data_IF_866447779277
#
_entry.id   IF_866447779277
#
_cell.length_a   1.000
_cell.length_b   1.000
_cell.length_c   1.000
_cell.angle_alpha   90.00
_cell.angle_beta   90.00
_cell.angle_gamma   90.00
#
_symmetry.space_group_name_H-M   'P 1'
#
loop_
_entity.id
_entity.type
_entity.pdbx_description
1 polymer ?
#
# COMPACT_ATOMS: atom_id res chain seq x y z
N UNK A 1 12.50 -9.13 -30.53
CA UNK A 1 11.41 -8.58 -31.18
C UNK A 1 10.05 -8.85 -30.16
N UNK A 2 9.38 -8.35 -29.37
CA UNK A 2 7.88 -8.66 -28.60
C UNK A 2 6.65 -8.11 -29.10
N UNK A 3 6.17 -8.98 -29.93
CA UNK A 3 5.26 -9.00 -30.84
C UNK A 3 4.11 -8.59 -29.83
N UNK A 4 3.52 -7.33 -29.57
CA UNK A 4 2.14 -7.12 -28.67
C UNK A 4 1.31 -7.63 -29.58
N UNK A 5 0.60 -8.72 -29.42
CA UNK A 5 -0.69 -9.07 -29.94
C UNK A 5 -2.07 -8.11 -29.22
N UNK A 6 -2.34 -6.88 -29.97
CA UNK A 6 -3.68 -6.18 -29.82
C UNK A 6 -4.98 -6.99 -29.89
N UNK A 7 -5.80 -6.12 -28.81
CA UNK A 7 -6.85 -7.19 -28.99
C UNK A 7 -7.93 -6.96 -30.43
N UNK A 8 -8.59 -7.10 -31.16
CA UNK A 8 -9.20 -6.87 -32.07
C UNK A 8 -10.16 -5.66 -32.33
N UNK A 9 -10.87 -5.52 -31.18
CA UNK A 9 -11.82 -3.98 -31.05
C UNK A 9 -10.79 -3.06 -31.18
N UNK A 10 -9.63 -3.06 -30.50
CA UNK A 10 -9.15 -1.42 -30.42
C UNK A 10 -8.44 -1.32 -31.71
N UNK A 11 -8.42 -1.81 -33.02
CA UNK A 11 -8.00 -1.72 -34.14
C UNK A 11 -9.00 -0.51 -34.84
N UNK A 12 -10.26 -0.19 -34.54
CA UNK A 12 -11.05 0.35 -34.66
C UNK A 12 -10.76 2.04 -33.89
N UNK A 13 -10.06 2.06 -33.35
CA UNK A 13 -9.63 3.43 -32.38
C UNK A 13 -8.21 4.00 -33.03
N UNK A 14 -7.42 3.08 -33.48
CA UNK A 14 -6.21 3.44 -34.30
C UNK A 14 -6.33 3.83 -35.36
N UNK A 15 -7.18 3.40 -36.14
CA UNK A 15 -6.91 3.15 -37.86
C UNK A 15 -7.87 4.09 -38.25
N UNK A 16 -9.00 4.58 -37.41
CA UNK A 16 -10.12 5.63 -37.76
C UNK A 16 -10.25 7.03 -37.02
N UNK A 17 -9.84 8.38 -37.76
CA UNK A 17 -10.37 9.24 -37.11
C UNK A 17 -11.70 9.41 -37.07
N UNK A 18 -11.97 8.97 -35.96
CA UNK A 18 -13.31 9.23 -35.20
C UNK A 18 -13.92 10.35 -35.63
N UNK A 19 -14.84 10.33 -35.98
CA UNK A 19 -16.03 11.35 -36.04
C UNK A 19 -17.09 11.32 -34.72
N UNK A 20 -16.94 12.66 -34.11
CA UNK A 20 -17.84 12.36 -32.65
C UNK A 20 -18.99 11.91 -32.59
N UNK A 21 -20.18 11.75 -33.59
CA UNK A 21 -21.32 11.79 -33.96
C UNK A 21 -21.77 9.77 -33.67
N UNK A 22 -20.51 9.15 -33.66
CA UNK A 22 -21.28 7.66 -33.71
C UNK A 22 -20.83 6.64 -32.48
N UNK A 23 -20.57 7.38 -31.20
CA UNK A 23 -20.32 6.09 -30.50
C UNK A 23 -21.43 5.83 -29.66
N UNK A 24 -21.87 4.86 -29.15
CA UNK A 24 -22.57 4.12 -28.02
C UNK A 24 -21.93 4.03 -26.88
N UNK A 25 -23.36 4.15 -25.62
CA UNK A 25 -23.13 4.91 -24.80
C UNK A 25 -22.13 4.02 -23.48
N UNK A 26 -21.62 2.71 -23.91
CA UNK A 26 -20.46 1.84 -22.60
C UNK A 26 -19.01 2.34 -23.58
N UNK A 27 -18.79 1.93 -24.67
CA UNK A 27 -17.52 1.95 -25.26
C UNK A 27 -17.04 3.98 -25.04
N UNK A 28 -17.90 4.76 -25.26
CA UNK A 28 -17.62 6.19 -24.92
C UNK A 28 -16.95 6.47 -23.67
N UNK A 29 -16.95 5.77 -22.28
CA UNK A 29 -16.73 5.99 -21.36
C UNK A 29 -14.69 6.07 -21.01
N UNK A 30 -14.14 4.88 -21.60
CA UNK A 30 -13.06 5.03 -22.12
C UNK A 30 -12.33 6.02 -23.05
N UNK A 31 -13.35 6.47 -23.87
CA UNK A 31 -13.32 7.06 -25.20
C UNK A 31 -13.20 8.86 -24.48
N UNK A 32 -14.37 8.74 -24.25
CA UNK A 32 -13.93 9.88 -23.13
C UNK A 32 -13.11 10.51 -21.97
N UNK A 33 -12.92 9.01 -21.46
CA UNK A 33 -12.08 9.30 -20.43
C UNK A 33 -10.50 9.64 -21.39
N UNK A 34 -10.43 9.34 -22.34
CA UNK A 34 -9.15 9.68 -23.28
C UNK A 34 -9.17 10.61 -24.04
N UNK A 35 -10.59 11.66 -23.97
CA UNK A 35 -10.54 12.93 -23.98
C UNK A 35 -10.74 13.99 -23.63
N UNK A 36 -10.07 13.86 -21.79
CA UNK A 36 -10.17 14.68 -21.18
C UNK A 36 -8.93 14.23 -19.99
N UNK A 37 -8.05 15.17 -19.69
CA UNK A 37 -7.43 16.13 -19.98
C UNK A 37 -6.53 16.33 -21.02
N UNK A 38 -5.77 17.12 -21.29
CA UNK A 38 -4.90 17.91 -22.00
C UNK A 38 -3.38 17.09 -21.82
N UNK A 39 -3.69 17.02 -20.50
CA UNK A 39 -2.50 16.20 -19.88
C UNK A 39 -2.05 14.65 -20.34
N UNK A 40 -3.00 13.99 -21.16
CA UNK A 40 -2.57 12.76 -21.32
C UNK A 40 -2.06 12.88 -23.21
N UNK A 41 -2.62 13.46 -23.72
CA UNK A 41 -1.56 13.51 -25.07
C UNK A 41 -0.28 14.29 -24.80
N UNK A 42 0.04 15.13 -23.30
CA UNK A 42 1.93 14.88 -23.36
C UNK A 42 1.94 13.85 -22.58
N UNK A 43 1.55 12.94 -22.41
CA UNK A 43 2.20 11.82 -21.18
C UNK A 43 3.14 11.11 -22.06
N UNK A 44 4.45 11.27 -21.26
CA UNK A 44 4.95 10.13 -21.63
C UNK A 44 5.66 9.80 -19.92
N UNK A 45 6.06 8.31 -19.64
CA UNK A 45 6.61 7.93 -18.53
C UNK A 45 7.75 8.79 -18.06
N UNK A 46 8.45 9.57 -18.53
CA UNK A 46 9.30 10.64 -18.37
C UNK A 46 8.32 11.59 -17.31
N UNK A 47 7.96 12.70 -18.54
CA UNK A 47 6.98 13.73 -17.84
C UNK A 47 5.89 13.09 -16.29
N UNK A 48 5.36 11.70 -16.63
CA UNK A 48 4.95 11.47 -15.49
C UNK A 48 5.89 10.86 -14.34
N UNK A 49 6.83 10.57 -14.48
CA UNK A 49 7.99 10.68 -13.64
C UNK A 49 8.66 11.71 -12.81
N UNK A 50 8.37 12.51 -14.06
CA UNK A 50 9.18 13.67 -13.41
C UNK A 50 8.08 14.76 -13.10
N UNK A 51 6.89 14.37 -13.13
CA UNK A 51 5.26 14.84 -12.51
C UNK A 51 5.26 14.56 -10.79
N UNK A 52 5.63 13.39 -11.24
CA UNK A 52 5.65 12.10 -9.42
C UNK A 52 6.75 13.39 -8.57
N UNK A 53 8.29 13.35 -9.64
CA UNK A 53 8.68 13.71 -8.46
C UNK A 53 8.65 14.96 -8.08
N UNK A 54 8.42 15.77 -9.18
CA UNK A 54 8.23 17.44 -8.64
C UNK A 54 7.23 17.92 -7.79
N UNK A 55 6.03 17.08 -7.89
CA UNK A 55 4.74 17.35 -7.24
C UNK A 55 5.43 16.78 -5.43
N UNK A 56 5.90 15.40 -5.98
CA UNK A 56 6.05 14.55 -4.87
C UNK A 56 6.89 14.38 -4.58
N UNK A 57 8.30 15.18 -3.94
CA UNK A 57 9.39 14.54 -3.55
C UNK A 57 9.78 14.13 -2.42
N UNK A 58 9.41 12.54 -2.67
CA UNK A 58 10.01 11.87 -2.01
C UNK A 58 10.99 11.74 -1.74
N UNK A 59 11.40 12.48 -0.73
CA UNK A 59 12.54 11.98 -0.29
C UNK A 59 12.80 11.08 0.58
N UNK A 60 13.02 10.00 -0.32
CA UNK A 60 13.68 8.61 0.07
C UNK A 60 14.44 9.16 1.60
N UNK A 61 13.83 8.14 2.38
CA UNK A 61 14.07 8.10 3.49
C UNK A 61 15.91 7.66 3.66
N UNK A 62 16.88 8.33 4.28
CA UNK A 62 18.09 7.88 4.14
C UNK A 62 18.42 6.65 4.62
N UNK A 63 17.68 5.75 4.40
CA UNK A 63 17.39 4.23 4.88
C UNK A 63 19.00 3.72 4.29
N UNK A 64 20.01 3.40 5.18
CA UNK A 64 21.22 3.27 4.88
C UNK A 64 21.34 1.68 4.31
N UNK A 65 22.26 1.47 3.72
CA UNK A 65 22.54 0.32 2.56
C UNK A 65 22.89 -0.89 3.04
N UNK A 66 23.32 -0.79 4.24
CA UNK A 66 23.66 -2.17 5.54
C UNK A 66 21.57 -2.28 5.47
N UNK A 67 21.20 -0.95 6.33
CA UNK A 67 19.55 -1.41 6.93
C UNK A 67 18.72 -2.05 6.08
N UNK A 68 18.58 -2.10 4.52
CA UNK A 68 17.95 -2.68 3.45
C UNK A 68 18.50 -3.55 3.03
N UNK A 69 20.00 -3.80 3.29
CA UNK A 69 20.37 -5.37 2.93
C UNK A 69 19.84 -6.24 3.97
N UNK A 70 20.07 -5.76 5.24
CA UNK A 70 19.14 -6.86 6.27
C UNK A 70 17.77 -6.69 6.09
N UNK A 71 17.61 -5.75 6.05
CA UNK A 71 15.65 -5.89 5.20
C UNK A 71 15.40 -7.22 4.93
N UNK A 72 16.32 -7.06 3.18
CA UNK A 72 16.00 -8.08 2.04
C UNK A 72 16.37 -9.42 2.71
N UNK A 73 17.13 -9.76 3.91
CA UNK A 73 17.69 -10.87 4.49
C UNK A 73 16.53 -11.60 5.14
N UNK A 74 15.52 -10.73 5.90
CA UNK A 74 14.66 -11.41 6.43
C UNK A 74 13.43 -12.09 5.77
N UNK A 75 13.06 -13.41 6.77
CA UNK A 75 12.57 -14.37 6.52
C UNK A 75 10.78 -13.88 6.55
N UNK A 76 10.58 -13.29 5.54
CA UNK A 76 8.78 -12.93 5.91
C UNK A 76 8.06 -13.39 4.23
N UNK A 77 6.62 -13.12 4.32
CA UNK A 77 5.89 -13.41 3.20
C UNK A 77 6.32 -12.39 2.44
N UNK A 78 6.57 -12.74 1.07
CA UNK A 78 7.11 -12.11 -0.34
C UNK A 78 6.14 -10.64 -0.53
N UNK A 79 4.86 -10.81 -0.27
CA UNK A 79 4.04 -9.78 -0.11
C UNK A 79 3.71 -8.92 0.81
N UNK A 80 4.47 -9.28 2.06
CA UNK A 80 4.45 -7.97 2.99
C UNK A 80 5.51 -7.37 2.61
N UNK A 81 6.91 -8.09 2.55
CA UNK A 81 8.08 -7.62 1.74
C UNK A 81 7.80 -6.38 0.53
N UNK A 82 7.02 -6.45 -0.21
CA UNK A 82 7.26 -6.08 -1.43
C UNK A 82 6.21 -4.63 -0.92
N UNK A 83 4.87 -4.89 -0.04
CA UNK A 83 3.80 -3.54 0.55
C UNK A 83 5.29 -2.75 1.10
N UNK A 84 6.13 -3.33 2.32
CA UNK A 84 7.12 -2.39 3.41
C UNK A 84 7.86 -1.71 2.11
N UNK A 85 8.43 -2.43 1.04
CA UNK A 85 9.32 -1.53 0.51
C UNK A 85 8.52 -0.05 -0.03
N UNK A 86 7.45 -0.58 -0.72
CA UNK A 86 6.65 0.48 -1.34
C UNK A 86 6.14 1.54 -0.06
N UNK A 87 5.78 1.12 1.00
CA UNK A 87 5.80 2.19 2.45
C UNK A 87 7.16 3.35 2.58
N UNK A 88 8.45 2.48 2.63
CA UNK A 88 9.74 2.86 2.74
C UNK A 88 10.36 4.02 1.47
N UNK A 89 9.78 3.55 0.22
CA UNK A 89 9.92 4.72 -0.91
C UNK A 89 8.99 5.32 -0.85
N UNK A 90 7.80 5.75 -0.33
CA UNK A 90 6.13 6.53 0.14
C UNK A 90 5.49 6.48 -1.15
N UNK A 91 5.80 4.54 -1.83
CA UNK A 91 5.15 4.67 -2.89
C UNK A 91 3.77 4.17 -3.19
N UNK A 92 3.13 3.71 -1.56
CA UNK A 92 1.89 3.05 -1.67
C UNK A 92 1.03 4.12 -1.62
N UNK A 93 -0.03 3.34 -2.93
CA UNK A 93 -1.62 4.15 -3.08
C UNK A 93 -2.57 4.57 -1.92
N UNK A 94 -2.12 5.47 -1.38
CA UNK A 94 -3.47 6.03 -0.72
C UNK A 94 -4.57 6.89 -1.13
N UNK A 95 -5.71 7.57 -0.45
CA UNK A 95 -6.30 7.90 -0.64
C UNK A 95 -6.24 9.46 -1.15
N UNK A 96 -5.59 9.52 -0.14
CA UNK A 96 -5.27 11.35 -0.57
C UNK A 96 -4.60 11.37 -1.87
N UNK A 97 -3.49 10.11 -2.11
CA UNK A 97 -2.75 10.76 -3.16
C UNK A 97 -3.84 10.25 -4.35
N UNK A 98 -4.39 9.31 -4.40
CA UNK A 98 -5.27 8.80 -5.73
C UNK A 98 -6.11 10.08 -6.04
N UNK A 99 -6.61 10.97 -4.80
CA UNK A 99 -7.49 11.89 -4.98
C UNK A 99 -6.84 13.43 -6.11
N UNK A 100 -5.30 13.63 -5.20
CA UNK A 100 -4.19 14.77 -5.98
C UNK A 100 -4.16 14.44 -7.48
N UNK A 101 -3.74 12.72 -8.08
CA UNK A 101 -4.02 12.60 -9.39
C UNK A 101 -5.23 12.49 -10.14
N UNK A 102 -6.34 12.92 -9.06
CA UNK A 102 -7.56 12.88 -10.11
C UNK A 102 -8.50 11.84 -10.29
N UNK A 103 -7.69 10.13 -9.74
CA UNK A 103 -8.36 9.36 -10.00
C UNK A 103 -9.28 8.97 -9.31
N UNK A 104 -9.69 9.56 -7.90
CA UNK A 104 -11.34 10.02 -7.00
C UNK A 104 -11.79 11.09 -6.92
N UNK A 105 -12.99 10.93 -6.83
CA UNK A 105 -13.73 12.42 -6.44
C UNK A 105 -13.05 12.75 -4.59
N UNK A 106 -12.38 11.79 -3.79
CA UNK A 106 -12.38 12.60 -2.32
C UNK A 106 -11.14 12.08 -2.22
N UNK A 107 -10.83 12.79 -1.00
CA UNK A 107 -9.55 12.24 -0.31
C UNK A 107 -9.54 11.85 0.66
N UNK A 108 -10.96 11.78 1.48
CA UNK A 108 -11.21 11.32 2.58
C UNK A 108 -11.05 9.50 2.99
N UNK A 109 -11.02 8.95 3.99
CA UNK A 109 -10.69 7.64 4.34
C UNK A 109 -11.92 6.94 3.95
N UNK A 110 -11.88 5.87 2.78
CA UNK A 110 -13.25 5.52 3.05
C UNK A 110 -13.85 4.04 4.02
N UNK A 111 -13.21 4.11 4.84
CA UNK A 111 -12.94 3.15 6.11
C UNK A 111 -13.94 4.09 7.40
N UNK A 112 -12.69 4.91 7.68
CA UNK A 112 -13.65 5.75 9.10
C UNK A 112 -14.35 7.09 8.45
N UNK A 113 -14.30 7.91 6.80
CA UNK A 113 -15.40 8.38 6.61
C UNK A 113 -14.74 10.06 7.63
N UNK A 114 -13.71 9.91 8.48
CA UNK A 114 -13.48 11.31 9.01
C UNK A 114 -12.31 12.33 8.80
N UNK A 115 -11.78 11.49 8.05
CA UNK A 115 -10.24 12.28 7.96
C UNK A 115 -9.89 11.93 6.60
N UNK A 116 -8.85 12.76 6.12
CA UNK A 116 -7.97 12.54 5.07
C UNK A 116 -7.19 11.17 5.37
N UNK A 117 -7.11 10.66 4.11
CA UNK A 117 -6.47 9.64 4.07
C UNK A 117 -4.43 9.38 3.49
N UNK A 118 -4.27 10.91 4.45
CA UNK A 118 -2.51 10.49 4.39
C UNK A 118 -1.67 9.38 4.36
N UNK A 119 -0.57 9.09 3.90
CA UNK A 119 -0.02 7.96 4.43
C UNK A 119 -0.10 7.47 5.80
N UNK A 120 0.07 8.11 6.74
CA UNK A 120 0.35 7.61 7.83
C UNK A 120 -1.68 7.24 8.51
N UNK A 121 -2.08 8.01 7.93
CA UNK A 121 -3.55 7.62 8.36
C UNK A 121 -4.09 6.40 7.50
N UNK A 122 -3.40 6.03 6.24
CA UNK A 122 -3.78 5.05 5.53
C UNK A 122 -2.67 3.40 5.83
N UNK A 123 -1.82 4.10 7.21
CA UNK A 123 -0.99 3.02 7.40
C UNK A 123 -1.58 2.70 8.82
N UNK A 124 -2.14 3.94 9.79
CA UNK A 124 -1.88 3.48 11.18
C UNK A 124 -2.82 4.47 12.00
N UNK A 125 -2.90 5.37 11.95
CA UNK A 125 -3.61 6.32 12.36
C UNK A 125 -5.33 6.48 12.01
N UNK A 126 -5.68 5.69 11.49
CA UNK A 126 -7.14 5.36 10.83
C UNK A 126 -7.70 4.35 12.41
N UNK A 127 -8.92 4.89 12.57
CA UNK A 127 -9.40 3.95 13.85
C UNK A 127 -9.87 2.63 13.71
N UNK A 128 -10.12 2.25 12.69
CA UNK A 128 -10.90 0.65 12.40
C UNK A 128 -9.00 -0.04 12.11
N UNK A 129 -7.76 0.22 11.68
CA UNK A 129 -6.20 -0.09 11.92
C UNK A 129 -5.66 -0.20 13.05
N UNK A 130 -6.14 1.17 13.77
CA UNK A 130 -4.99 1.29 14.79
C UNK A 130 -5.78 0.32 16.09
N UNK A 131 -6.98 -0.11 15.81
CA UNK A 131 -7.35 -1.22 16.80
C UNK A 131 -6.54 -2.27 16.61
N UNK A 132 -6.65 -2.78 15.05
CA UNK A 132 -5.84 -4.27 14.33
C UNK A 132 -4.47 -4.20 15.09
N UNK A 133 -4.03 -3.28 14.78
CA UNK A 133 -2.62 -2.38 15.64
C UNK A 133 -2.26 -3.18 17.12
N UNK A 134 -3.13 -2.56 17.38
CA UNK A 134 -3.02 -2.71 19.03
C UNK A 134 -3.27 -3.48 19.90
N UNK A 135 -4.34 -4.27 19.45
CA UNK A 135 -4.83 -5.62 19.49
C UNK A 135 -3.78 -6.59 19.39
N UNK A 136 -2.92 -6.72 18.31
CA UNK A 136 -2.27 -7.91 18.24
C UNK A 136 -0.55 -7.50 18.92
N UNK A 137 -0.67 -6.42 18.41
CA UNK A 137 1.09 -6.08 19.79
C UNK A 137 0.77 -6.09 21.11
N UNK A 138 -0.41 -5.47 21.48
CA UNK A 138 -1.05 -5.87 23.11
C UNK A 138 -0.81 -7.27 23.14
N UNK A 139 -1.16 -8.02 22.25
CA UNK A 139 -1.61 -9.76 22.60
C UNK A 139 0.26 -10.37 22.64
N UNK A 140 1.27 -9.79 22.06
CA UNK A 140 2.41 -10.45 21.38
C UNK A 140 3.33 -9.95 22.62
N UNK A 141 2.87 -8.92 23.34
CA UNK A 141 3.73 -8.24 24.08
C UNK A 141 2.90 -6.67 25.01
N UNK A 142 2.45 -7.38 25.94
CA UNK A 142 1.01 -7.09 26.89
C UNK A 142 2.32 -5.98 27.77
N UNK A 143 3.24 -5.51 28.22
CA UNK A 143 4.37 -5.11 28.99
C UNK A 143 4.63 -3.98 27.93
N UNK A 144 4.51 -3.71 26.95
CA UNK A 144 4.74 -2.94 25.50
C UNK A 144 3.72 -1.83 25.17
N UNK A 145 3.21 -0.60 25.77
CA UNK A 145 2.72 0.34 25.27
C UNK A 145 3.13 0.82 24.04
N UNK A 146 2.46 0.38 22.13
CA UNK A 146 2.46 1.18 20.94
C UNK A 146 1.56 2.40 20.79
N UNK A 147 2.42 3.12 20.84
CA UNK A 147 1.42 4.78 20.49
C UNK A 147 1.47 4.46 18.79
N UNK A 148 0.65 4.96 18.21
CA UNK A 148 0.24 5.51 16.67
C UNK A 148 1.71 5.68 16.06
N UNK A 149 1.99 6.97 16.25
CA UNK A 149 2.90 7.60 16.17
C UNK A 149 4.42 6.40 16.26
N UNK A 150 4.42 5.84 17.18
CA UNK A 150 5.97 5.15 17.12
C UNK A 150 5.96 3.60 16.45
N UNK A 151 4.70 3.46 15.99
CA UNK A 151 4.11 2.31 15.31
C UNK A 151 4.53 2.72 14.04
N UNK A 152 3.95 4.20 13.15
CA UNK A 152 4.15 4.54 12.34
C UNK A 152 5.79 4.86 12.19
N UNK A 153 6.78 5.28 13.15
CA UNK A 153 8.48 5.34 12.57
C UNK A 153 8.89 4.21 12.46
N UNK A 154 8.73 3.12 13.44
CA UNK A 154 8.98 1.51 12.70
C UNK A 154 8.50 1.32 11.66
N UNK A 155 7.79 1.87 11.08
CA UNK A 155 7.44 1.64 9.27
C UNK A 155 8.33 1.87 8.82
N UNK A 156 8.58 3.17 9.03
CA UNK A 156 9.68 4.17 8.34
C UNK A 156 11.21 3.80 8.70
N UNK A 157 11.63 3.68 9.70
CA UNK A 157 12.89 3.33 10.46
C UNK A 157 13.09 2.29 9.83
N UNK A 158 12.45 0.76 10.24
CA UNK A 158 13.18 -0.62 10.05
C UNK A 158 13.96 -0.84 11.49
N UNK A 159 13.51 0.07 12.52
CA UNK A 159 13.79 -0.02 14.03
C UNK A 159 12.81 -0.78 14.71
N UNK A 160 13.47 -1.48 15.58
CA UNK A 160 11.96 -2.10 16.48
C UNK A 160 12.93 -1.46 17.91
N UNK A 161 11.83 -1.31 18.63
CA UNK A 161 12.56 -0.86 20.47
C UNK A 161 12.94 -2.33 20.96
N UNK A 162 12.85 -3.40 20.23
CA UNK A 162 14.07 -4.47 20.76
C UNK A 162 15.72 -4.33 19.95
N UNK A 163 15.95 -3.47 19.12
CA UNK A 163 17.10 -3.24 18.90
C UNK A 163 18.08 -3.90 19.31
N UNK A 164 18.20 -3.43 20.82
CA UNK A 164 19.28 -4.05 21.52
C UNK A 164 19.73 -4.97 21.72
N UNK A 165 18.30 -6.25 21.39
CA UNK A 165 18.08 -7.65 22.11
C UNK A 165 18.19 -7.89 20.50
N UNK A 166 18.97 -8.42 19.55
CA UNK A 166 19.38 -9.04 18.17
C UNK A 166 18.36 -10.30 18.36
N UNK A 167 18.20 -11.19 19.06
CA UNK A 167 17.49 -12.22 18.75
C UNK A 167 15.74 -11.38 18.62
N UNK A 168 15.35 -10.20 19.07
CA UNK A 168 13.79 -10.10 18.91
C UNK A 168 13.76 -8.92 18.48
N UNK A 169 14.63 -8.69 17.15
CA UNK A 169 14.57 -7.98 16.86
C UNK A 169 13.72 -8.08 14.79
N UNK A 170 14.50 -9.55 14.90
CA UNK A 170 14.10 -9.81 13.51
C UNK A 170 12.27 -10.17 13.95
N UNK A 171 12.07 -11.12 14.94
CA UNK A 171 10.24 -11.73 14.80
C UNK A 171 9.68 -10.32 15.16
N UNK A 172 10.27 -9.06 15.58
CA UNK A 172 9.25 -8.22 16.40
C UNK A 172 8.96 -7.53 14.11
N UNK A 173 9.85 -7.07 13.98
CA UNK A 173 10.06 -6.92 12.10
C UNK A 173 8.91 -7.65 11.46
N UNK A 174 8.87 -8.94 11.23
CA UNK A 174 8.27 -10.13 10.75
C UNK A 174 6.85 -9.71 11.11
N UNK A 175 6.80 -9.85 12.39
CA UNK A 175 5.02 -9.38 13.65
C UNK A 175 4.47 -7.52 12.50
N UNK A 176 5.99 -6.77 12.40
CA UNK A 176 5.17 -5.77 11.63
C UNK A 176 4.38 -5.77 10.46
N UNK A 177 5.35 -6.60 9.52
CA UNK A 177 5.39 -7.08 8.14
C UNK A 177 3.90 -7.20 7.83
N UNK A 178 3.59 -8.49 9.23
CA UNK A 178 2.77 -9.04 8.77
C UNK A 178 1.33 -8.41 9.33
N UNK A 179 1.18 -7.84 10.52
CA UNK A 179 0.26 -6.92 10.56
C UNK A 179 -0.22 -5.69 9.20
N UNK A 180 0.81 -5.27 8.80
CA UNK A 180 0.83 -4.09 7.89
C UNK A 180 0.06 -4.86 6.52
N UNK A 181 0.70 -5.99 6.07
CA UNK A 181 0.18 -7.00 4.98
C UNK A 181 -1.71 -7.21 4.51
N UNK A 182 -1.78 -7.90 6.79
CA UNK A 182 -3.45 -8.31 6.73
C UNK A 182 -4.41 -7.10 6.49
N UNK A 183 -3.74 -6.63 7.62
CA UNK A 183 -4.58 -5.08 7.45
C UNK A 183 -5.19 -4.53 5.89
N UNK A 184 -3.87 -4.08 5.26
CA UNK A 184 -4.54 -3.60 4.14
C UNK A 184 -4.95 -4.50 2.90
N UNK A 185 -4.69 -5.75 2.82
CA UNK A 185 -5.32 -6.43 2.03
C UNK A 185 -7.41 -7.01 2.55
N UNK A 186 -7.12 -6.78 4.02
CA UNK A 186 -8.77 -6.89 3.73
C UNK A 186 -9.55 -5.09 3.76
N UNK A 187 -8.47 -4.25 3.73
CA UNK A 187 -8.76 -3.40 3.61
C UNK A 187 -8.96 -3.15 2.13
N UNK A 188 -8.21 -3.38 1.14
CA UNK A 188 -8.17 -3.80 -0.18
C UNK A 188 -9.55 -4.74 -0.59
N UNK A 189 -10.39 -5.97 -0.05
CA UNK A 189 -10.86 -6.26 0.01
C UNK A 189 -12.42 -5.35 0.34
N UNK A 190 -12.44 -4.70 1.51
CA UNK A 190 -13.61 -3.57 1.80
C UNK A 190 -13.85 -2.96 0.32
N UNK A 191 -12.72 -2.30 -0.22
CA UNK A 191 -12.87 -1.10 -1.32
C UNK A 191 -13.08 -1.90 -2.58
N UNK A 192 -12.10 -3.30 -2.73
CA UNK A 192 -12.95 -3.65 -4.38
C UNK A 192 -13.73 -4.41 -4.36
N UNK A 193 -14.48 -5.32 -3.54
CA UNK A 193 -15.58 -6.07 -3.26
C UNK A 193 -16.24 -5.86 -2.32
N UNK A 194 -16.30 -4.76 -1.53
CA UNK A 194 -17.14 -4.63 -1.01
C UNK A 194 -17.64 -5.17 0.72
N UNK A 195 -16.59 -5.86 0.72
CA UNK A 195 -17.08 -6.80 1.75
C UNK A 195 -16.28 -5.92 3.43
N UNK A 196 -17.32 -6.28 4.30
CA UNK A 196 -17.25 -5.36 5.75
C UNK A 196 -15.87 -6.02 6.22
N UNK A 197 -14.97 -4.34 6.87
CA UNK A 197 -13.98 -4.95 7.23
C UNK A 197 -13.90 -5.60 8.63
N UNK A 198 -13.81 -6.80 9.25
CA UNK A 198 -14.15 -7.25 10.47
C UNK A 198 -12.92 -7.56 11.03
N UNK A 199 -12.86 -6.26 11.82
CA UNK A 199 -11.77 -6.33 13.02
C UNK A 199 -10.69 -7.84 13.22
N UNK A 200 -11.77 -8.71 14.25
CA UNK A 200 -11.79 -9.73 14.60
C UNK A 200 -11.43 -10.61 14.01
N UNK A 201 -11.59 -10.83 12.48
CA UNK A 201 -10.66 -12.18 11.35
C UNK A 201 -9.38 -11.28 11.23
N UNK A 202 -9.21 -10.00 10.88
CA UNK A 202 -7.81 -9.27 10.78
C UNK A 202 -6.91 -10.20 11.93
N UNK A 203 -7.31 -9.95 12.77
CA UNK A 203 -6.82 -9.90 14.59
C UNK A 203 -6.21 -11.74 14.54
N UNK A 204 -7.15 -12.72 14.23
CA UNK A 204 -7.25 -13.95 14.17
C UNK A 204 -6.08 -14.96 12.84
N UNK A 205 -6.52 -13.96 11.68
CA UNK A 205 -5.13 -13.99 10.94
C UNK A 205 -3.83 -13.39 11.07
N UNK A 206 -3.71 -12.27 11.43
CA UNK A 206 -2.63 -11.52 11.70
C UNK A 206 -1.94 -13.01 12.79
N UNK A 207 -2.26 -13.43 14.01
CA UNK A 207 -1.79 -14.74 15.01
C UNK A 207 -1.82 -15.52 14.51
N UNK A 208 -2.51 -15.98 13.70
CA UNK A 208 -2.01 -17.59 13.19
C UNK A 208 -1.06 -17.40 11.68
N UNK A 209 -0.74 -16.32 11.51
CA UNK A 209 0.60 -16.23 10.31
C UNK A 209 1.67 -15.71 11.48
N UNK A 210 1.63 -14.98 11.96
CA UNK A 210 3.17 -14.86 13.27
C UNK A 210 3.51 -15.91 14.37
N UNK A 211 2.29 -16.96 13.88
CA UNK A 211 2.58 -17.81 14.89
C UNK A 211 3.68 -19.23 13.84
N UNK A 212 2.99 -19.34 12.39
CA UNK A 212 3.54 -19.99 12.24
C UNK A 212 5.10 -19.36 11.25
N UNK A 213 4.85 -18.12 11.28
CA UNK A 213 6.25 -17.81 10.71
C UNK A 213 7.97 -17.40 11.89
N UNK A 214 6.91 -17.35 12.98
CA UNK A 214 8.02 -17.40 13.91
C UNK A 214 8.29 -18.70 15.10
N UNK A 215 7.42 -19.71 14.59
CA UNK A 215 7.31 -20.83 15.25
C UNK A 215 8.07 -22.27 14.63
N UNK A 216 8.16 -21.63 13.24
CA UNK A 216 9.42 -22.66 12.71
C UNK A 216 10.94 -21.99 13.32
N UNK A 217 11.17 -21.06 14.05
CA UNK A 217 12.53 -21.14 14.57
C UNK A 217 12.60 -21.43 15.57
N UNK A 218 12.05 -22.28 16.12
CA UNK A 218 13.48 -23.40 17.56
C UNK A 218 14.14 -23.90 17.15
N UNK A 219 15.51 -23.19 17.47
CA UNK A 219 16.98 -24.21 17.18
C UNK A 219 17.12 -25.20 18.05
N UNK A 220 16.84 -26.51 17.50
CA UNK A 220 17.65 -27.60 17.91
C UNK A 220 19.21 -27.52 18.51
#
# INVERSE_FOLDING_TARGET
MRTIQLQPYLWRFITTNIQPDMLNNTEDLLAKQSQQPSSWLQFTPRSYRNFTHSKFTTVLPSIASTSLSWFWSISMLLQARSLWYQVLCQKIPHTAFLYRIQAIASSISRLCREKEDTMPHFLVYCPQKKITWTMVLNYLSPTFNFASDDIFQMMHSLQSPFHYRSVLHTPFIVTLATIMRNTLVFYCQYIIHNVSFQIDIVIKKCLSQISVLLGDHQPN
#
